data_IF_276720308977
#
_entry.id   IF_276720308977
#
_cell.length_a   1.000
_cell.length_b   1.000
_cell.length_c   1.000
_cell.angle_alpha   90.00
_cell.angle_beta   90.00
_cell.angle_gamma   90.00
#
_symmetry.space_group_name_H-M   'P 1'
#
loop_
_entity.id
_entity.type
_entity.pdbx_description
1 polymer ?
#
# COMPACT_ATOMS: atom_id res chain seq x y z
N UNK A 1 -5.13 15.44 3.93
CA UNK A 1 -6.17 14.28 3.82
C UNK A 1 -7.20 14.95 3.78
N UNK A 2 -8.30 14.75 3.02
CA UNK A 2 -9.43 15.03 3.06
C UNK A 2 -10.52 13.16 3.28
N UNK A 3 -11.03 13.50 4.39
CA UNK A 3 -11.80 11.92 4.24
C UNK A 3 -12.94 11.74 4.29
N UNK A 4 -13.80 13.24 3.40
CA UNK A 4 -14.81 12.98 3.08
C UNK A 4 -14.90 11.60 1.77
N UNK A 5 -14.30 11.90 1.13
CA UNK A 5 -14.30 10.91 -0.13
C UNK A 5 -13.33 9.79 0.21
N UNK A 6 -12.89 9.53 1.00
CA UNK A 6 -12.67 8.38 1.74
C UNK A 6 -14.16 7.50 2.70
N UNK A 7 -14.32 8.46 3.30
CA UNK A 7 -15.81 7.83 3.78
C UNK A 7 -17.00 7.58 2.95
N UNK A 8 -16.96 8.08 1.86
CA UNK A 8 -17.76 7.70 0.93
C UNK A 8 -17.57 5.75 0.39
N UNK A 9 -16.09 6.31 0.16
CA UNK A 9 -15.44 5.34 -1.01
C UNK A 9 -14.26 4.88 -0.43
N UNK A 10 -14.28 3.57 0.19
CA UNK A 10 -13.28 3.41 1.10
C UNK A 10 -11.63 2.59 0.47
N UNK A 11 -12.08 2.51 -0.69
CA UNK A 11 -11.45 1.45 -1.61
C UNK A 11 -10.63 3.01 -2.05
N UNK A 12 -10.89 4.38 -2.08
CA UNK A 12 -10.49 5.67 -2.42
C UNK A 12 -8.41 5.52 -2.04
N UNK A 13 -8.76 4.77 -0.52
CA UNK A 13 -7.25 5.28 0.40
C UNK A 13 -6.39 3.86 -0.03
N UNK A 14 -7.13 2.73 -0.69
CA UNK A 14 -6.44 1.77 -0.70
C UNK A 14 -7.10 0.77 -1.87
N UNK A 15 -6.86 0.82 -3.20
CA UNK A 15 -7.72 0.53 -4.32
C UNK A 15 -7.79 -1.00 -4.51
N UNK A 16 -8.09 -2.19 -3.93
CA UNK A 16 -8.17 -3.13 -3.70
C UNK A 16 -8.93 -3.64 -4.80
N UNK A 17 -10.36 -3.10 -5.16
CA UNK A 17 -11.15 -3.25 -5.64
C UNK A 17 -10.81 -3.34 -7.38
N UNK A 18 -10.02 -1.93 -7.51
CA UNK A 18 -9.52 -1.93 -9.13
C UNK A 18 -8.28 -3.33 -9.36
N UNK A 19 -7.41 -3.31 -8.00
CA UNK A 19 -6.55 -3.62 -8.44
C UNK A 19 -7.15 -5.26 -8.61
N UNK A 20 -8.03 -5.73 -8.16
CA UNK A 20 -8.49 -7.31 -8.15
C UNK A 20 -9.51 -7.17 -9.58
N UNK A 21 -9.70 -6.09 -9.87
CA UNK A 21 -10.63 -6.42 -11.25
C UNK A 21 -9.53 -6.12 -12.15
N UNK A 22 -8.16 -5.74 -12.17
CA UNK A 22 -6.94 -5.36 -12.82
C UNK A 22 -6.14 -7.21 -12.56
N UNK A 23 -6.27 -7.90 -11.27
CA UNK A 23 -5.70 -9.35 -11.00
C UNK A 23 -6.86 -10.47 -12.08
N UNK A 24 -8.38 -9.99 -11.98
CA UNK A 24 -9.43 -11.33 -12.95
C UNK A 24 -8.77 -10.33 -14.52
N UNK A 25 -8.68 -9.48 -14.84
CA UNK A 25 -8.63 -8.78 -16.44
C UNK A 25 -7.07 -9.41 -16.55
N UNK A 26 -6.04 -10.03 -15.64
CA UNK A 26 -4.80 -10.67 -16.44
C UNK A 26 -3.91 -9.12 -16.54
N UNK A 27 -4.17 -8.32 -16.20
CA UNK A 27 -3.11 -7.21 -16.40
C UNK A 27 -2.13 -7.17 -15.62
N UNK A 28 -2.21 -7.78 -13.82
CA UNK A 28 -1.58 -8.10 -13.22
C UNK A 28 -1.32 -9.57 -13.08
N UNK A 29 0.15 -9.69 -12.35
CA UNK A 29 -0.24 -11.29 -12.21
C UNK A 29 -0.88 -11.68 -10.71
N UNK A 30 -0.53 -11.24 -9.73
CA UNK A 30 -1.25 -11.05 -8.47
C UNK A 30 -1.08 -10.00 -7.75
N UNK A 31 -1.93 -9.99 -6.26
CA UNK A 31 -2.03 -9.01 -5.59
C UNK A 31 -1.30 -9.16 -4.45
N UNK A 32 -0.24 -8.89 -3.61
CA UNK A 32 -0.05 -9.47 -2.53
C UNK A 32 -0.66 -9.31 -1.28
N UNK A 33 -0.58 -10.10 -0.29
CA UNK A 33 -1.65 -10.69 0.27
C UNK A 33 -1.60 -9.63 1.67
N UNK A 34 -0.43 -9.18 1.85
CA UNK A 34 -0.74 -8.01 2.88
C UNK A 34 -0.47 -6.36 2.71
N UNK A 35 -0.69 -5.77 2.73
CA UNK A 35 -0.57 -3.81 3.22
C UNK A 35 0.22 -4.14 4.29
N UNK A 36 0.92 -2.38 4.38
CA UNK A 36 1.65 -2.24 5.12
C UNK A 36 1.54 -0.54 5.69
N UNK A 37 0.47 -0.64 7.09
CA UNK A 37 0.30 0.93 8.02
C UNK A 37 1.70 0.94 8.67
N UNK A 38 1.70 2.97 8.02
CA UNK A 38 2.99 3.24 9.82
C UNK A 38 1.78 4.45 10.35
N UNK A 39 2.59 4.79 11.40
CA UNK A 39 1.89 5.91 11.87
C UNK A 39 2.76 6.76 11.32
N UNK A 40 1.76 8.20 11.31
CA UNK A 40 1.76 9.22 10.04
C UNK A 40 2.69 10.08 10.90
N UNK A 41 2.43 11.51 10.73
CA UNK A 41 3.14 12.80 11.53
C UNK A 41 3.82 12.58 12.99
N UNK A 42 3.40 11.42 13.81
CA UNK A 42 4.15 11.45 14.70
C UNK A 42 5.35 10.50 15.05
N UNK A 43 5.34 10.03 13.15
CA UNK A 43 6.99 9.17 13.34
C UNK A 43 8.51 9.80 13.68
N UNK A 44 9.45 9.72 13.73
CA UNK A 44 10.46 10.30 13.82
C UNK A 44 11.35 9.44 12.58
N UNK A 45 12.06 10.79 11.77
CA UNK A 45 12.90 10.50 10.61
C UNK A 45 13.91 9.18 10.46
N UNK A 46 14.03 8.69 11.84
CA UNK A 46 14.79 7.37 12.18
C UNK A 46 13.69 6.39 12.01
N UNK A 47 13.05 6.72 12.74
CA UNK A 47 11.93 5.16 12.62
C UNK A 47 11.08 4.92 11.48
N UNK A 48 11.26 6.07 10.67
CA UNK A 48 10.56 5.96 9.20
C UNK A 48 11.23 5.26 8.11
N UNK A 49 12.91 5.70 8.36
CA UNK A 49 13.73 4.97 7.58
C UNK A 49 14.11 2.89 7.94
N UNK A 50 13.88 2.95 9.30
CA UNK A 50 14.15 1.99 9.96
C UNK A 50 12.98 1.23 9.32
N UNK A 51 11.42 1.68 9.56
CA UNK A 51 10.46 0.33 9.04
C UNK A 51 10.42 0.83 7.29
N UNK A 52 10.76 1.82 6.54
CA UNK A 52 11.14 1.61 4.87
C UNK A 52 12.19 0.21 4.65
N UNK A 53 13.24 0.17 5.14
CA UNK A 53 14.21 -0.55 4.72
C UNK A 53 13.70 -2.43 5.35
N UNK A 54 13.43 -2.03 6.48
CA UNK A 54 12.56 -3.67 7.02
C UNK A 54 11.57 -4.02 5.79
N UNK A 55 10.29 -3.23 5.43
CA UNK A 55 9.39 -3.34 4.68
C UNK A 55 9.67 -3.46 2.81
N UNK A 56 10.30 -2.65 2.73
CA UNK A 56 11.25 -3.14 1.85
C UNK A 56 11.86 -3.98 1.06
N UNK A 57 12.34 -4.86 2.34
CA UNK A 57 13.19 -6.27 2.43
C UNK A 57 12.42 -7.20 2.09
N UNK A 58 11.34 -7.21 3.00
CA UNK A 58 10.23 -7.94 3.14
C UNK A 58 9.43 -8.51 1.71
N UNK A 59 9.06 -6.77 0.90
CA UNK A 59 8.56 -7.39 -0.11
C UNK A 59 9.34 -7.37 -1.70
N UNK A 60 10.74 -7.04 -1.40
CA UNK A 60 11.71 -7.50 -2.26
C UNK A 60 11.95 -8.74 -2.23
N UNK A 61 12.05 -9.67 -1.34
CA UNK A 61 11.84 -11.29 -1.14
C UNK A 61 10.91 -11.99 -1.06
N UNK A 62 9.42 -11.13 -1.08
CA UNK A 62 8.31 -11.95 -1.60
C UNK A 62 8.36 -11.40 -2.91
N UNK A 63 9.24 -10.83 -3.99
CA UNK A 63 9.13 -11.14 -5.06
C UNK A 63 8.05 -10.14 -5.62
N UNK A 64 7.75 -9.02 -4.80
CA UNK A 64 6.75 -8.30 -5.39
C UNK A 64 7.74 -7.63 -6.37
N UNK A 65 6.95 -7.09 -7.59
CA UNK A 65 7.77 -6.31 -8.55
C UNK A 65 7.21 -4.83 -8.45
N UNK A 66 6.03 -4.84 -8.26
CA UNK A 66 5.85 -2.80 -7.92
C UNK A 66 5.02 -2.90 -6.60
N UNK A 67 5.23 -1.58 -6.78
CA UNK A 67 4.13 -0.82 -4.77
C UNK A 67 3.44 0.39 -5.11
N UNK A 68 2.29 0.54 -4.99
CA UNK A 68 1.83 1.76 -4.88
C UNK A 68 1.31 2.50 -4.10
N UNK A 69 2.16 3.46 -3.11
CA UNK A 69 2.32 4.84 -2.22
C UNK A 69 0.98 5.18 -2.46
N UNK A 70 -0.49 5.30 -1.12
CA UNK A 70 -1.14 6.00 -1.29
C UNK A 70 -0.73 7.09 -0.25
N UNK A 71 -1.67 8.16 -0.09
CA UNK A 71 -1.93 9.21 0.19
C UNK A 71 -2.82 9.11 1.44
N UNK A 72 -2.63 9.17 2.06
CA UNK A 72 -3.26 9.10 3.36
C UNK A 72 -3.00 10.55 4.16
#
# INVERSE_FOLDING_TARGET
YDPVYANEDLDRVLPVDVLKEMEKAGEIGSLYEYWYATVGNGTSVANAKKFAAEIAGELKSSGVDAVILTST
#
